data_IF_639644156568
#
_entry.id   IF_639644156568
#
_cell.length_a   1.000
_cell.length_b   1.000
_cell.length_c   1.000
_cell.angle_alpha   90.00
_cell.angle_beta   90.00
_cell.angle_gamma   90.00
#
_symmetry.space_group_name_H-M   'P 1'
#
loop_
_entity.id
_entity.type
_entity.pdbx_description
1 polymer ?
#
# COMPACT_ATOMS: atom_id res chain seq x y z
N UNK A 1 -4.45 22.25 11.53
CA UNK A 1 -3.74 21.21 12.28
C UNK A 1 -3.10 20.23 11.37
N UNK A 2 -2.11 20.35 10.70
CA UNK A 2 -1.79 19.64 9.50
C UNK A 2 -1.20 18.30 10.33
N UNK A 3 -1.80 17.64 11.37
CA UNK A 3 -1.27 16.71 12.19
C UNK A 3 -1.72 15.22 11.46
N UNK A 4 -3.15 14.94 10.81
CA UNK A 4 -3.68 13.87 10.66
C UNK A 4 -3.50 13.87 9.13
N UNK A 5 -3.39 12.58 8.77
CA UNK A 5 -3.84 12.63 6.78
C UNK A 5 -4.81 11.21 7.08
N UNK A 6 -6.25 11.83 6.33
CA UNK A 6 -7.11 10.27 6.18
C UNK A 6 -6.79 9.61 4.79
N UNK A 7 -6.98 8.05 4.74
CA UNK A 7 -6.92 7.25 4.05
C UNK A 7 -8.21 7.22 3.26
N UNK A 8 -8.19 6.74 1.62
CA UNK A 8 -9.27 6.32 1.26
C UNK A 8 -10.27 5.48 1.90
N UNK A 9 -9.84 4.17 2.76
CA UNK A 9 -10.28 3.15 3.76
C UNK A 9 -11.05 3.95 5.37
N UNK A 10 -11.03 5.43 5.13
CA UNK A 10 -11.44 5.95 6.38
C UNK A 10 -10.46 6.22 7.94
N UNK A 11 -8.88 5.40 7.37
CA UNK A 11 -7.99 5.42 8.53
C UNK A 11 -7.31 6.74 8.42
N UNK A 12 -6.83 7.05 9.80
CA UNK A 12 -6.59 8.43 10.05
C UNK A 12 -5.33 7.71 10.69
N UNK A 13 -4.24 8.09 9.46
CA UNK A 13 -2.57 8.55 10.23
C UNK A 13 -2.06 9.97 10.72
N UNK A 14 -1.56 9.63 11.78
CA UNK A 14 -0.77 10.96 12.70
C UNK A 14 0.55 10.98 11.97
N UNK A 15 0.85 12.16 11.63
CA UNK A 15 2.06 12.77 11.64
C UNK A 15 3.16 12.58 12.56
N UNK A 16 4.20 11.84 12.65
CA UNK A 16 5.50 12.32 13.65
C UNK A 16 6.48 12.99 12.99
N UNK A 17 7.19 13.02 13.76
CA UNK A 17 9.04 14.13 14.17
C UNK A 17 8.87 15.43 13.08
N UNK A 18 7.55 15.83 13.99
CA UNK A 18 6.92 17.36 13.20
C UNK A 18 8.62 18.76 13.46
N UNK A 19 8.65 19.35 12.60
CA UNK A 19 9.27 20.34 12.71
C UNK A 19 8.71 21.10 12.00
N UNK A 20 9.40 22.31 12.40
CA UNK A 20 8.95 23.81 11.64
C UNK A 20 10.31 24.47 11.33
N UNK A 21 10.73 25.14 10.38
CA UNK A 21 11.44 25.99 9.86
C UNK A 21 11.03 27.53 9.30
N UNK A 22 11.38 28.55 9.83
CA UNK A 22 11.39 29.49 8.84
C UNK A 22 12.30 30.06 7.90
N UNK A 23 12.16 30.61 7.01
CA UNK A 23 13.25 31.41 5.95
C UNK A 23 12.96 32.44 5.44
N UNK A 24 13.40 33.32 5.05
CA UNK A 24 13.21 34.50 4.08
C UNK A 24 11.72 34.71 3.84
N UNK A 25 10.99 34.37 5.36
CA UNK A 25 9.56 34.55 5.27
C UNK A 25 8.28 33.43 4.79
N UNK A 26 9.05 32.37 4.87
CA UNK A 26 8.23 30.93 4.39
C UNK A 26 8.68 29.81 5.46
N UNK A 27 6.87 29.11 5.83
CA UNK A 27 7.09 28.67 6.79
C UNK A 27 7.19 27.50 5.86
N UNK A 28 7.99 26.27 6.02
CA UNK A 28 8.58 25.25 5.82
C UNK A 28 8.33 24.26 6.78
N UNK A 29 7.29 23.06 7.00
CA UNK A 29 6.75 22.23 7.62
C UNK A 29 6.92 20.93 6.99
N UNK A 30 8.15 20.13 7.95
CA UNK A 30 8.34 18.80 7.74
C UNK A 30 7.27 18.04 8.87
N UNK A 31 7.26 16.95 8.34
CA UNK A 31 6.11 15.71 9.01
C UNK A 31 6.23 14.48 8.71
N UNK A 32 6.76 13.15 9.30
CA UNK A 32 7.04 11.75 8.75
C UNK A 32 5.22 11.03 8.87
N UNK A 33 4.99 10.44 7.49
CA UNK A 33 3.80 9.28 8.18
C UNK A 33 4.70 8.06 8.13
N UNK A 34 3.97 7.41 8.87
CA UNK A 34 4.47 5.86 8.09
C UNK A 34 3.54 5.24 8.26
N UNK A 35 3.14 4.65 6.94
CA UNK A 35 2.08 4.29 6.11
C UNK A 35 2.91 2.94 5.39
N UNK A 36 1.49 1.88 5.10
CA UNK A 36 2.07 0.75 4.37
C UNK A 36 1.36 0.80 3.08
N UNK A 37 1.84 0.30 2.14
CA UNK A 37 1.40 0.41 0.92
C UNK A 37 1.44 -1.20 0.15
N UNK A 38 -0.11 -1.54 0.30
CA UNK A 38 -0.43 -2.72 -0.56
C UNK A 38 -0.25 -2.18 -2.16
N UNK A 39 0.61 -2.87 -2.86
CA UNK A 39 0.72 -2.86 -4.14
C UNK A 39 -0.73 -4.20 -4.17
N UNK A 40 -1.63 -3.66 -4.92
CA UNK A 40 -2.82 -4.69 -5.19
C UNK A 40 -2.54 -5.93 -6.19
N UNK A 41 -1.56 -6.89 -6.43
CA UNK A 41 -1.95 -8.17 -7.46
C UNK A 41 -3.38 -7.56 -8.42
N UNK A 42 -3.16 -7.39 -9.43
CA UNK A 42 -4.32 -7.51 -10.71
C UNK A 42 -4.84 -9.04 -10.31
N UNK A 43 -5.66 -9.17 -9.86
CA UNK A 43 -6.55 -10.55 -10.59
C UNK A 43 -5.60 -11.36 -11.88
N UNK A 44 -5.01 -12.22 -11.49
CA UNK A 44 -4.11 -13.05 -12.10
C UNK A 44 -5.09 -14.23 -12.31
N UNK A 45 -5.25 -14.43 -13.71
CA UNK A 45 -5.83 -15.47 -14.02
C UNK A 45 -5.23 -16.75 -13.48
N UNK A 46 -5.85 -17.40 -12.94
CA UNK A 46 -6.24 -18.25 -11.86
C UNK A 46 -5.43 -19.44 -13.48
N UNK A 47 -4.92 -20.41 -13.46
CA UNK A 47 -4.30 -21.16 -14.23
C UNK A 47 -5.22 -22.62 -14.66
N UNK A 48 -5.70 -22.80 -15.63
CA UNK A 48 -6.56 -23.85 -15.97
C UNK A 48 -6.49 -25.14 -15.30
N UNK A 49 -7.19 -25.64 -14.16
CA UNK A 49 -6.88 -27.38 -13.68
C UNK A 49 -6.81 -27.94 -15.06
N UNK A 50 -5.95 -28.84 -15.71
CA UNK A 50 -5.25 -29.85 -15.95
C UNK A 50 -6.16 -31.21 -15.45
N UNK A 51 -6.88 -31.80 -16.17
CA UNK A 51 -7.92 -32.65 -16.17
C UNK A 51 -6.68 -34.05 -16.62
N UNK A 52 -6.21 -34.45 -15.90
CA UNK A 52 -5.48 -35.38 -16.59
C UNK A 52 -6.39 -36.77 -16.54
N UNK A 53 -7.01 -37.53 -17.59
CA UNK A 53 -7.21 -38.06 -18.24
C UNK A 53 -6.04 -39.48 -18.30
N UNK A 54 -6.11 -40.41 -16.96
CA UNK A 54 -4.92 -41.61 -16.51
C UNK A 54 -5.11 -42.68 -17.30
N UNK A 55 -5.55 -42.66 -18.49
CA UNK A 55 -5.32 -43.72 -19.04
C UNK A 55 -4.57 -44.91 -19.17
N UNK A 56 -4.26 -45.64 -18.04
CA UNK A 56 -3.29 -46.64 -17.74
C UNK A 56 -3.32 -47.76 -18.91
N UNK A 57 -2.27 -47.79 -19.96
CA UNK A 57 -1.92 -48.55 -20.79
C UNK A 57 -1.43 -50.28 -20.52
N UNK A 58 -1.84 -50.83 -20.42
CA UNK A 58 -1.63 -52.58 -19.83
C UNK A 58 -0.79 -52.91 -21.15
N UNK A 59 0.37 -53.30 -20.24
CA UNK A 59 1.63 -54.27 -21.46
C UNK A 59 2.14 -54.84 -20.37
#
# INVERSE_FOLDING_TARGET
MLEYIELDDGTLIRGIERSSREEDRILHFFITYEMFIYKLDEEKPKMKKLDVNNGLKED
#
